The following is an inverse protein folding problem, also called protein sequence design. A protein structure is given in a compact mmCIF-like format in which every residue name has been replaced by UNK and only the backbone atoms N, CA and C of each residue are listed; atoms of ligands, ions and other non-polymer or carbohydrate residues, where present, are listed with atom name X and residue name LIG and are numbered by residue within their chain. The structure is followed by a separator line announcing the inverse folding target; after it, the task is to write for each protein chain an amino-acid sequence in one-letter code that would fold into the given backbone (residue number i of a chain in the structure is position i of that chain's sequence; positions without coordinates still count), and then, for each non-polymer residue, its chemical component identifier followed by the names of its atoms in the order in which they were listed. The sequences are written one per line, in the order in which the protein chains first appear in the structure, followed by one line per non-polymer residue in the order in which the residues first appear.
data_IF_218536035008
#
_entry.id   IF_218536035008
#
_cell.length_a   1.000
_cell.length_b   1.000
_cell.length_c   1.000
_cell.angle_alpha   90.00
_cell.angle_beta   90.00
_cell.angle_gamma   90.00
#
_symmetry.space_group_name_H-M   'P 1'
#
loop_
_entity.id
_entity.type
_entity.pdbx_description
1 polymer ?
#
# COMPACT_ATOMS: atom_id res chain seq x y z
N UNK A 1 -17.49 31.50 -20.18
CA UNK A 1 -17.80 29.98 -19.44
C UNK A 1 -18.96 30.99 -17.59
N UNK A 2 -18.56 31.51 -17.13
CA UNK A 2 -19.64 32.22 -15.92
C UNK A 2 -21.25 32.54 -16.49
N UNK A 3 -21.66 32.78 -17.64
CA UNK A 3 -22.47 33.11 -18.48
C UNK A 3 -23.73 32.27 -18.76
N UNK A 4 -22.65 30.66 -18.99
CA UNK A 4 -23.94 29.77 -19.77
C UNK A 4 -24.20 28.91 -18.46
N UNK A 5 -23.15 28.81 -17.28
CA UNK A 5 -23.75 28.26 -16.27
C UNK A 5 -25.25 29.27 -15.18
N UNK A 6 -24.85 30.38 -15.58
CA UNK A 6 -26.40 31.10 -15.44
C UNK A 6 -27.46 30.55 -15.79
N UNK A 7 -27.27 30.46 -17.03
CA UNK A 7 -28.37 30.57 -18.08
C UNK A 7 -28.88 28.59 -17.69
N UNK A 8 -28.17 27.94 -17.70
CA UNK A 8 -28.32 26.40 -17.09
C UNK A 8 -29.35 26.52 -15.61
N UNK A 9 -28.74 27.84 -14.81
CA UNK A 9 -29.13 27.52 -13.24
C UNK A 9 -30.72 28.20 -13.27
N UNK A 10 -30.69 29.34 -14.42
CA UNK A 10 -32.22 29.71 -14.51
C UNK A 10 -32.72 28.65 -15.62
N UNK A 11 -32.25 27.96 -15.52
CA UNK A 11 -33.44 26.95 -16.69
C UNK A 11 -33.78 27.67 -18.23
N UNK A 12 -32.68 28.29 -18.58
CA UNK A 12 -33.15 29.16 -20.01
C UNK A 12 -32.78 28.22 -20.99
N UNK A 13 -31.57 27.05 -20.78
CA UNK A 13 -30.88 26.34 -21.71
C UNK A 13 -30.83 25.23 -20.77
N UNK A 14 -30.63 24.08 -21.61
CA UNK A 14 -30.72 22.44 -21.34
C UNK A 14 -28.90 21.89 -20.83
N UNK A 15 -29.09 21.42 -20.48
CA UNK A 15 -27.36 20.39 -19.62
C UNK A 15 -26.76 20.31 -21.10
N UNK A 16 -27.33 19.63 -22.34
CA UNK A 16 -26.84 19.15 -23.72
C UNK A 16 -26.28 20.41 -24.11
N UNK A 17 -26.96 21.74 -24.12
CA UNK A 17 -26.70 22.93 -24.77
C UNK A 17 -25.33 23.68 -24.06
N UNK A 18 -25.70 23.51 -22.76
CA UNK A 18 -25.06 24.15 -22.31
C UNK A 18 -23.45 23.48 -22.31
N UNK A 19 -22.84 22.10 -22.54
CA UNK A 19 -22.21 21.30 -22.63
C UNK A 19 -21.28 21.89 -23.88
N UNK A 20 -22.14 21.98 -24.97
CA UNK A 20 -21.41 21.86 -26.09
C UNK A 20 -20.61 23.47 -26.13
N UNK A 21 -21.92 24.40 -25.41
CA UNK A 21 -20.99 26.02 -25.68
C UNK A 21 -19.99 25.98 -24.70
N UNK A 22 -19.54 25.44 -24.00
CA UNK A 22 -18.36 25.11 -23.17
C UNK A 22 -17.36 24.89 -24.01
N UNK A 23 -17.57 23.35 -24.45
CA UNK A 23 -16.61 22.82 -25.45
C UNK A 23 -16.35 23.46 -26.58
N UNK A 24 -17.34 24.28 -27.06
CA UNK A 24 -16.82 25.62 -28.03
C UNK A 24 -15.74 26.61 -27.75
N UNK A 25 -16.11 26.71 -26.57
CA UNK A 25 -15.02 27.65 -25.49
C UNK A 25 -13.88 27.61 -25.12
N UNK A 26 -14.08 26.22 -25.39
CA UNK A 26 -12.44 25.43 -24.90
C UNK A 26 -11.97 24.92 -26.10
N UNK A 27 -12.45 25.15 -27.09
CA UNK A 27 -11.05 24.79 -27.92
C UNK A 27 -11.50 25.71 -29.11
N UNK A 28 -9.88 26.29 -29.20
CA UNK A 28 -9.10 27.15 -30.26
C UNK A 28 -9.57 26.77 -31.74
N UNK A 29 -10.32 27.18 -32.51
CA UNK A 29 -10.57 27.29 -33.89
C UNK A 29 -8.83 26.57 -34.29
N UNK A 30 -8.74 25.83 -35.47
CA UNK A 30 -7.66 25.55 -36.63
C UNK A 30 -8.85 26.26 -37.64
N UNK A 31 -7.36 27.67 -37.73
CA UNK A 31 -7.81 28.29 -39.39
C UNK A 31 -7.87 27.60 -40.74
N UNK A 32 -8.72 28.06 -41.00
CA UNK A 32 -8.86 26.89 -42.68
C UNK A 32 -9.01 28.06 -44.01
N UNK A 33 -7.41 27.74 -44.37
CA UNK A 33 -7.26 28.45 -45.74
C UNK A 33 -7.47 27.76 -46.72
N UNK A 34 -7.97 28.34 -48.05
CA UNK A 34 -8.09 27.52 -49.06
C UNK A 34 -6.93 27.75 -50.23
N UNK A 35 -6.47 27.12 -50.61
CA UNK A 35 -6.31 26.62 -52.28
C UNK A 35 -4.96 27.20 -53.32
N UNK A 36 -4.29 26.25 -54.10
CA UNK A 36 -3.69 26.62 -55.47
C UNK A 36 -2.18 25.99 -55.41
N UNK A 37 -2.19 25.09 -56.52
CA UNK A 37 -1.00 24.51 -57.00
C UNK A 37 -0.70 25.95 -57.77
N UNK A 38 0.38 25.64 -58.77
CA UNK A 38 1.70 24.74 -59.30
C UNK A 38 3.14 24.61 -59.64
N UNK A 39 3.71 23.53 -59.93
CA UNK A 39 4.29 23.24 -60.62
C UNK A 39 6.05 23.70 -60.52
N UNK A 40 7.24 22.54 -60.83
CA UNK A 40 8.26 22.60 -61.42
C UNK A 40 9.63 22.34 -60.74
N UNK A 41 10.20 21.52 -61.64
CA UNK A 41 12.07 21.58 -61.85
C UNK A 41 12.28 21.01 -60.31
N UNK A 42 13.02 19.97 -60.76
CA UNK A 42 14.13 19.22 -60.39
C UNK A 42 15.44 19.24 -60.77
N UNK A 43 16.98 18.72 -60.33
CA UNK A 43 17.37 17.90 -60.06
C UNK A 43 18.68 17.64 -58.99
N UNK A 44 18.71 15.93 -58.97
CA UNK A 44 20.13 15.95 -58.08
C UNK A 44 20.19 14.21 -57.41
N UNK A 45 20.29 13.47 -58.19
CA UNK A 45 21.54 12.27 -58.24
C UNK A 45 21.36 11.36 -57.60
N UNK A 46 20.38 9.96 -57.62
CA UNK A 46 21.02 8.52 -57.62
C UNK A 46 22.28 8.14 -57.42
N UNK A 47 23.43 7.26 -57.35
CA UNK A 47 22.29 5.54 -57.26
C UNK A 47 23.29 4.81 -55.82
N UNK A 48 22.55 3.58 -55.54
CA UNK A 48 22.89 2.15 -55.69
C UNK A 48 21.71 1.22 -55.24
N UNK A 49 20.98 0.57 -55.66
CA UNK A 49 20.91 -0.85 -56.55
C UNK A 49 21.42 -1.66 -55.41
N UNK A 50 20.70 -3.25 -54.68
CA UNK A 50 19.97 -3.68 -55.87
C UNK A 50 18.72 -4.24 -54.62
N UNK A 51 17.48 -4.50 -54.54
CA UNK A 51 16.48 -5.74 -55.40
C UNK A 51 16.00 -6.85 -55.52
N UNK A 52 15.01 -6.66 -54.70
CA UNK A 52 13.58 -8.27 -55.00
C UNK A 52 14.32 -9.30 -54.52
N UNK A 53 13.30 -9.88 -53.76
CA UNK A 53 11.94 -10.11 -53.68
C UNK A 53 11.41 -11.01 -53.06
N UNK A 54 9.65 -11.02 -52.89
CA UNK A 54 9.07 -12.04 -52.64
C UNK A 54 8.37 -12.28 -51.06
N UNK A 55 7.60 -11.98 -50.52
CA UNK A 55 6.86 -13.04 -49.77
C UNK A 55 6.33 -14.31 -49.81
N UNK A 56 6.49 -15.38 -48.27
CA UNK A 56 6.42 -16.35 -48.21
C UNK A 56 5.67 -16.61 -46.96
N UNK A 57 4.05 -16.47 -47.10
CA UNK A 57 3.12 -16.54 -45.79
C UNK A 57 3.30 -18.12 -45.54
N UNK A 58 3.34 -18.32 -43.48
CA UNK A 58 2.99 -19.39 -42.90
C UNK A 58 2.98 -20.37 -42.78
N UNK A 59 3.51 -20.98 -42.18
CA UNK A 59 3.34 -22.35 -41.38
C UNK A 59 3.75 -22.49 -39.85
N UNK A 60 2.52 -23.24 -39.25
CA UNK A 60 2.88 -23.25 -37.89
C UNK A 60 3.92 -23.77 -37.32
N UNK A 61 4.31 -23.58 -35.84
CA UNK A 61 5.10 -24.66 -34.87
C UNK A 61 5.21 -23.50 -34.00
N UNK A 62 4.72 -24.00 -32.91
CA UNK A 62 4.57 -24.87 -31.46
C UNK A 62 5.54 -23.76 -30.20
N UNK A 63 4.19 -23.56 -29.80
CA UNK A 63 4.50 -23.21 -27.98
C UNK A 63 5.90 -23.97 -27.72
N UNK A 64 7.21 -23.49 -27.12
CA UNK A 64 8.14 -23.49 -26.04
C UNK A 64 7.21 -24.09 -24.28
N UNK A 65 6.76 -25.08 -24.31
CA UNK A 65 6.57 -26.09 -23.17
C UNK A 65 7.78 -25.70 -22.34
N UNK A 66 7.10 -25.39 -21.07
CA UNK A 66 8.08 -25.75 -19.64
C UNK A 66 9.96 -26.18 -19.77
N UNK A 67 10.14 -24.87 -18.70
CA UNK A 67 11.07 -25.34 -18.44
C UNK A 67 11.11 -26.42 -17.19
N UNK A 68 11.60 -27.58 -17.25
CA UNK A 68 12.15 -28.61 -16.50
C UNK A 68 13.12 -28.74 -15.89
N UNK A 69 12.36 -28.10 -14.39
CA UNK A 69 13.62 -28.01 -13.65
C UNK A 69 14.08 -29.52 -12.69
N UNK A 70 14.77 -30.43 -12.68
CA UNK A 70 15.27 -31.20 -12.09
C UNK A 70 15.20 -31.49 -10.83
N UNK A 71 13.85 -31.59 -10.04
CA UNK A 71 13.84 -31.59 -8.34
C UNK A 71 14.75 -33.15 -7.84
N UNK A 72 16.50 -32.93 -7.27
CA UNK A 72 16.10 -34.13 -6.69
C UNK A 72 16.26 -34.24 -5.33
N UNK A 73 15.81 -34.95 -4.82
CA UNK A 73 15.37 -35.00 -3.12
C UNK A 73 15.84 -36.47 -2.78
N UNK A 74 16.62 -36.78 -1.80
CA UNK A 74 17.14 -38.06 -1.38
C UNK A 74 16.29 -38.39 -0.23
N UNK A 75 15.65 -39.79 -0.49
CA UNK A 75 14.79 -39.83 0.57
C UNK A 75 15.77 -40.75 1.87
N UNK A 76 15.78 -40.15 3.00
CA UNK A 76 16.04 -41.10 4.34
C UNK A 76 14.96 -42.39 4.64
N UNK A 77 14.91 -42.92 4.51
CA UNK A 77 13.59 -44.18 4.52
C UNK A 77 14.57 -44.79 5.59
N UNK A 78 14.00 -45.49 6.64
CA UNK A 78 13.71 -46.29 7.52
C UNK A 78 13.72 -46.19 9.16
N UNK A 79 12.83 -46.62 9.84
CA UNK A 79 11.99 -46.57 10.91
C UNK A 79 13.12 -47.52 11.67
N UNK A 80 12.73 -47.33 12.90
CA UNK A 80 13.16 -48.01 14.68
C UNK A 80 12.76 -49.71 14.41
N UNK A 81 12.93 -50.42 15.38
CA UNK A 81 12.85 -50.59 16.79
C UNK A 81 13.94 -51.32 17.60
N UNK A 82 14.16 -50.41 18.80
CA UNK A 82 14.26 -51.08 20.35
C UNK A 82 15.43 -51.81 20.41
N UNK A 83 16.46 -51.79 21.36
CA UNK A 83 16.61 -52.49 22.74
C UNK A 83 17.13 -51.59 23.65
N UNK A 84 16.87 -51.72 24.93
CA UNK A 84 17.48 -50.93 26.27
C UNK A 84 17.77 -52.45 27.10
N UNK A 85 19.27 -52.01 27.90
CA UNK A 85 18.71 -51.41 29.16
C UNK A 85 20.22 -50.44 30.23
N UNK A 86 19.97 -50.19 30.45
CA UNK A 86 20.70 -49.68 32.23
C UNK A 86 22.25 -49.15 31.80
N UNK A 87 22.44 -47.56 32.62
CA UNK A 87 22.40 -47.18 34.02
C UNK A 87 23.26 -45.84 34.39
N UNK A 88 23.22 -45.21 34.75
CA UNK A 88 22.26 -44.61 36.02
C UNK A 88 22.22 -43.04 36.53
N UNK A 89 21.52 -42.45 37.58
CA UNK A 89 21.41 -41.53 37.53
C UNK A 89 22.58 -40.02 37.75
N UNK A 90 22.28 -39.10 37.13
CA UNK A 90 22.88 -37.88 37.22
C UNK A 90 22.13 -36.67 36.67
N UNK A 91 21.43 -36.00 38.17
CA UNK A 91 20.82 -34.51 37.93
C UNK A 91 21.52 -33.34 36.86
N UNK A 92 21.05 -33.22 35.89
CA UNK A 92 21.64 -32.51 35.26
C UNK A 92 20.28 -31.08 35.05
N UNK A 93 20.26 -30.27 35.85
CA UNK A 93 19.66 -29.05 36.03
C UNK A 93 19.53 -28.19 34.71
N UNK A 94 18.94 -28.61 33.42
CA UNK A 94 18.95 -27.88 32.01
C UNK A 94 17.39 -27.58 32.20
N UNK A 95 17.17 -26.76 33.00
CA UNK A 95 16.20 -25.78 32.68
C UNK A 95 16.56 -24.59 31.63
N UNK A 96 16.59 -25.35 30.36
CA UNK A 96 16.42 -24.45 28.92
C UNK A 96 14.81 -24.05 29.38
N UNK A 97 15.13 -22.79 30.26
CA UNK A 97 14.15 -21.97 29.87
C UNK A 97 13.89 -21.14 28.48
N UNK A 98 12.81 -22.15 27.72
CA UNK A 98 12.29 -21.33 26.70
C UNK A 98 11.44 -20.70 27.42
N UNK A 99 11.79 -19.16 27.23
CA UNK A 99 10.45 -18.28 27.11
C UNK A 99 9.46 -18.57 26.14
N UNK A 100 8.87 -19.50 26.72
CA UNK A 100 7.20 -19.36 26.27
C UNK A 100 7.10 -18.21 26.58
N UNK A 101 6.73 -17.45 25.64
CA UNK A 101 5.64 -16.23 25.37
C UNK A 101 4.53 -16.72 26.54
N UNK A 102 4.47 -16.00 27.76
CA UNK A 102 3.40 -16.21 28.37
C UNK A 102 2.31 -15.55 27.58
N UNK A 103 0.85 -16.16 27.81
CA UNK A 103 0.19 -15.57 27.03
C UNK A 103 -0.31 -14.55 27.82
N UNK A 104 -0.30 -13.42 26.66
CA UNK A 104 -0.83 -12.05 27.41
C UNK A 104 -2.35 -11.99 27.52
N UNK A 105 -2.80 -12.56 28.64
CA UNK A 105 -4.29 -11.99 28.77
C UNK A 105 -5.08 -10.65 28.59
N UNK A 106 -5.84 -10.87 27.11
CA UNK A 106 -5.93 -9.95 26.40
C UNK A 106 -7.60 -10.02 26.85
N UNK A 107 -7.74 -10.57 27.75
CA UNK A 107 -9.52 -10.58 28.03
C UNK A 107 -9.85 -11.45 27.35
N UNK A 108 -9.42 -11.74 26.57
CA UNK A 108 -10.47 -12.74 25.09
C UNK A 108 -10.46 -11.81 24.22
N UNK A 109 -10.09 -10.80 23.72
CA UNK A 109 -9.90 -9.76 22.61
C UNK A 109 -9.08 -10.49 21.74
N UNK A 110 -9.19 -10.63 20.37
CA UNK A 110 -8.18 -10.97 19.45
C UNK A 110 -7.54 -10.02 18.48
N UNK A 111 -9.16 -9.33 18.32
CA UNK A 111 -8.88 -8.48 17.25
C UNK A 111 -9.14 -6.64 17.80
N UNK A 112 -8.76 -5.45 17.61
CA UNK A 112 -9.05 -4.52 17.58
C UNK A 112 -9.50 -3.63 16.26
N UNK A 113 -10.71 -3.31 16.01
CA UNK A 113 -11.68 -2.35 14.95
C UNK A 113 -11.17 -0.90 15.07
N UNK A 114 -10.77 -0.65 14.40
CA UNK A 114 -10.66 1.31 14.99
C UNK A 114 -11.26 1.72 13.20
N UNK A 115 -12.51 2.47 13.54
CA UNK A 115 -13.10 3.55 12.55
C UNK A 115 -12.71 5.05 12.76
N UNK A 116 -12.31 5.67 12.03
CA UNK A 116 -12.69 6.88 11.98
C UNK A 116 -12.22 8.04 10.76
N UNK A 117 -13.29 9.24 11.09
CA UNK A 117 -13.72 9.84 9.71
C UNK A 117 -12.95 11.35 10.22
N UNK A 118 -12.15 12.15 9.20
CA UNK A 118 -11.84 13.38 9.44
C UNK A 118 -10.55 13.59 10.59
N UNK A 119 -10.42 11.97 10.83
CA UNK A 119 -9.63 12.65 12.37
C UNK A 119 -7.73 11.92 11.86
N UNK A 120 -7.15 12.44 12.84
CA UNK A 120 -5.76 11.53 12.96
C UNK A 120 -6.19 10.41 14.07
N UNK A 121 -5.76 9.79 13.79
CA UNK A 121 -5.19 7.90 14.25
C UNK A 121 -3.88 8.04 14.63
N UNK A 122 -3.36 7.65 15.84
CA UNK A 122 -2.27 7.33 16.32
C UNK A 122 -2.53 5.98 17.12
N UNK A 123 -1.21 5.18 16.82
CA UNK A 123 -1.99 3.82 17.45
C UNK A 123 -0.20 3.23 17.62
N UNK A 124 0.25 3.28 18.94
CA UNK A 124 0.98 2.45 19.39
C UNK A 124 1.82 1.07 20.11
N UNK A 125 1.91 0.22 19.89
CA UNK A 125 1.92 -0.96 20.47
C UNK A 125 2.81 -0.76 21.88
N UNK A 126 2.07 -1.26 22.65
CA UNK A 126 3.10 -1.05 24.08
C UNK A 126 2.20 -2.21 24.73
N UNK A 127 3.47 -3.36 25.01
CA UNK A 127 3.52 -4.69 26.10
C UNK A 127 3.10 -4.48 27.14
N UNK A 128 2.80 -3.76 27.88
CA UNK A 128 2.73 -2.97 29.27
C UNK A 128 0.77 -3.08 29.48
N UNK A 129 0.47 -2.95 28.17
CA UNK A 129 -1.26 -2.48 27.99
C UNK A 129 -1.87 -4.04 27.64
N UNK A 130 -2.72 -4.02 28.65
CA UNK A 130 -3.48 -5.76 28.50
C UNK A 130 -4.50 -6.16 26.88
N UNK A 131 -5.04 -4.82 27.02
CA UNK A 131 -5.75 -4.93 25.28
C UNK A 131 -5.65 -3.64 24.63
N UNK A 132 -5.94 -2.52 25.44
CA UNK A 132 -6.20 -0.86 24.15
C UNK A 132 -6.39 -0.02 25.51
N UNK A 133 -5.65 1.38 25.83
CA UNK A 133 -5.63 2.60 26.17
C UNK A 133 -5.78 3.35 25.41
N UNK A 134 -7.33 4.27 25.29
CA UNK A 134 -7.71 5.26 23.79
C UNK A 134 -7.71 6.67 24.99
N UNK A 135 -6.94 7.36 23.81
CA UNK A 135 -7.31 9.17 24.21
C UNK A 135 -7.63 9.74 23.30
N UNK A 136 -8.66 10.78 23.60
CA UNK A 136 -9.19 11.68 22.78
C UNK A 136 -10.16 11.38 22.36
N UNK A 137 -11.06 11.77 21.85
CA UNK A 137 -12.72 11.86 21.67
C UNK A 137 -12.95 10.45 21.07
N UNK A 138 -13.53 9.20 21.29
CA UNK A 138 -14.29 8.03 21.11
C UNK A 138 -15.15 7.51 21.59
N UNK A 139 -15.73 6.47 20.78
CA UNK A 139 -16.80 5.34 21.63
C UNK A 139 -16.11 3.87 21.19
N UNK A 140 -16.28 3.26 22.65
CA UNK A 140 -15.26 2.05 22.56
C UNK A 140 -16.57 0.57 22.65
N UNK A 141 -16.82 0.14 22.48
CA UNK A 141 -18.17 -0.94 21.79
C UNK A 141 -16.83 -2.37 22.48
N UNK A 142 -17.46 -3.47 23.08
CA UNK A 142 -16.92 -4.87 22.73
C UNK A 142 -18.17 -5.75 22.33
N UNK A 143 -17.50 -6.66 21.08
CA UNK A 143 -18.50 -7.09 20.64
C UNK A 143 -17.68 -8.59 20.39
N UNK A 144 -17.62 -9.53 21.18
CA UNK A 144 -16.81 -10.94 21.26
C UNK A 144 -15.78 -10.62 21.55
N UNK A 145 -14.78 -11.07 20.82
CA UNK A 145 -13.56 -11.01 20.79
C UNK A 145 -12.87 -9.79 19.68
N UNK A 146 -13.90 -8.87 19.50
CA UNK A 146 -13.52 -8.20 18.60
C UNK A 146 -13.80 -6.56 19.49
N UNK A 147 -12.57 -5.47 19.74
CA UNK A 147 -13.13 -4.17 20.15
C UNK A 147 -13.47 -3.08 19.41
N UNK A 148 -14.13 -2.56 19.22
CA UNK A 148 -14.45 -1.49 17.45
C UNK A 148 -14.61 -0.19 18.67
N UNK A 149 -13.82 0.49 18.36
CA UNK A 149 -13.31 1.82 18.05
C UNK A 149 -13.61 2.83 17.60
N UNK A 150 -14.58 4.02 17.55
CA UNK A 150 -15.37 4.74 16.23
C UNK A 150 -14.91 5.83 17.08
N UNK A 151 -14.46 6.71 16.02
CA UNK A 151 -14.11 8.31 16.33
C UNK A 151 -14.67 9.04 15.03
N UNK A 152 -15.60 9.68 15.08
CA UNK A 152 -15.83 10.98 14.30
C UNK A 152 -15.29 12.22 14.53
N UNK A 153 -14.70 12.67 13.47
CA UNK A 153 -14.33 14.48 13.43
C UNK A 153 -15.18 14.95 12.84
N UNK A 154 -15.55 16.20 13.45
CA UNK A 154 -16.70 17.16 13.19
C UNK A 154 -16.00 17.77 11.31
N UNK A 155 -16.00 16.92 10.70
CA UNK A 155 -16.13 17.44 9.18
C UNK A 155 -16.84 18.43 8.82
N UNK A 156 -16.99 19.61 9.11
CA UNK A 156 -18.58 20.92 8.82
C UNK A 156 -18.73 21.82 9.63
N UNK A 157 -17.59 22.14 11.29
CA UNK A 157 -18.32 23.35 12.16
C UNK A 157 -17.74 25.02 11.13
N UNK A 158 -17.26 24.70 10.30
CA UNK A 158 -17.03 26.15 9.17
C UNK A 158 -18.12 26.50 8.00
N UNK A 159 -18.95 25.24 7.30
CA UNK A 159 -19.92 25.40 6.22
C UNK A 159 -21.77 25.87 6.27
N UNK A 160 -21.55 26.33 7.99
CA UNK A 160 -22.92 26.99 8.13
C UNK A 160 -22.54 28.68 8.70
N UNK A 161 -22.78 29.48 7.51
CA UNK A 161 -22.31 30.66 7.20
C UNK A 161 -22.29 31.32 8.50
N UNK A 162 -21.98 32.43 9.09
CA UNK A 162 -21.85 33.57 10.06
C UNK A 162 -21.36 33.40 11.62
N UNK A 163 -20.02 32.69 11.49
CA UNK A 163 -19.80 32.81 13.20
C UNK A 163 -18.26 34.17 12.96
N UNK A 164 -18.03 35.18 12.08
CA UNK A 164 -16.89 35.49 12.05
C UNK A 164 -17.05 36.69 13.24
N UNK A 165 -17.69 36.45 14.24
CA UNK A 165 -17.80 37.21 15.95
C UNK A 165 -17.87 36.96 16.59
N UNK A 166 -16.73 35.69 17.16
CA UNK A 166 -16.31 35.85 18.75
C UNK A 166 -15.10 35.32 18.51
N UNK A 167 -13.71 36.30 18.79
CA UNK A 167 -12.20 36.09 19.08
C UNK A 167 -12.48 35.51 20.48
N UNK A 168 -12.12 34.32 20.79
CA UNK A 168 -11.47 34.08 22.03
C UNK A 168 -10.19 32.95 21.67
N UNK A 169 -9.11 33.02 22.06
CA UNK A 169 -8.07 32.67 22.49
C UNK A 169 -7.49 30.62 22.91
N UNK A 170 -7.79 30.48 21.88
CA UNK A 170 -6.38 28.96 22.17
C UNK A 170 -5.88 28.86 20.57
N UNK A 171 -4.35 28.09 20.57
CA UNK A 171 -4.17 27.74 19.37
C UNK A 171 -4.80 26.23 19.57
N UNK A 172 -5.27 25.50 20.46
CA UNK A 172 -6.37 24.07 20.07
C UNK A 172 -7.50 24.69 19.42
N UNK A 173 -8.42 25.61 19.63
CA UNK A 173 -9.29 25.90 18.52
C UNK A 173 -9.31 26.20 17.12
N UNK A 174 -8.04 27.04 16.82
CA UNK A 174 -7.51 26.64 15.16
C UNK A 174 -7.47 24.98 14.72
N UNK A 175 -6.81 24.13 15.61
CA UNK A 175 -6.33 22.33 15.25
C UNK A 175 -7.90 22.10 15.51
N UNK A 176 -8.94 22.40 15.91
CA UNK A 176 -10.83 21.99 16.40
C UNK A 176 -10.76 22.06 15.02
N UNK A 177 -10.86 23.38 14.34
CA UNK A 177 -11.57 24.27 13.48
C UNK A 177 -11.49 23.41 11.90
N UNK A 178 -11.04 22.23 11.95
CA UNK A 178 -10.86 21.27 10.69
C UNK A 178 -10.26 19.76 10.87
N UNK A 179 -9.36 19.06 11.75
CA UNK A 179 -9.02 18.18 12.39
C UNK A 179 -9.42 17.48 13.70
N UNK A 180 -10.06 17.79 14.17
CA UNK A 180 -10.44 17.16 15.32
C UNK A 180 -9.16 17.02 16.46
N UNK A 181 -9.38 16.34 18.08
CA UNK A 181 -8.43 16.44 18.34
C UNK A 181 -8.14 15.04 18.46
N UNK A 182 -6.70 14.36 18.36
CA UNK A 182 -5.84 13.06 17.86
C UNK A 182 -6.49 12.14 18.35
N UNK A 183 -6.99 11.04 17.86
CA UNK A 183 -7.14 9.54 18.53
C UNK A 183 -5.94 8.70 18.78
N UNK A 184 -5.75 8.91 19.78
CA UNK A 184 -4.08 7.94 20.24
C UNK A 184 -4.59 7.27 21.49
N UNK A 185 -3.79 5.51 20.33
CA UNK A 185 -4.35 4.62 20.82
C UNK A 185 -3.10 3.51 21.49
N UNK A 186 -2.74 3.25 22.67
CA UNK A 186 -2.17 2.42 22.99
C UNK A 186 -2.44 0.96 22.93
N UNK A 187 -1.76 0.40 22.34
CA UNK A 187 -2.52 -1.43 22.31
C UNK A 187 -1.44 -2.42 22.51
N UNK A 188 -1.85 -3.34 22.84
CA UNK A 188 -1.25 -4.95 23.35
C UNK A 188 -0.67 -5.40 21.69
N UNK A 189 0.78 -5.55 21.55
CA UNK A 189 1.40 -5.66 20.06
C UNK A 189 0.65 -7.10 19.47
N UNK A 190 0.56 -7.88 20.33
CA UNK A 190 -0.17 -9.35 19.99
C UNK A 190 -1.46 -9.35 19.53
N UNK A 191 -2.55 -8.22 19.81
CA UNK A 191 -3.66 -8.58 19.43
C UNK A 191 -3.67 -7.58 17.77
N UNK A 192 -4.58 -8.30 16.82
CA UNK A 192 -4.47 -7.71 15.54
C UNK A 192 -5.06 -6.32 15.20
N UNK A 193 -4.98 -5.62 14.40
CA UNK A 193 -5.51 -4.31 14.34
C UNK A 193 -6.13 -4.17 13.08
N UNK A 194 -6.79 -4.29 12.72
CA UNK A 194 -8.06 -3.38 11.56
C UNK A 194 -8.25 -2.02 12.16
N UNK A 195 -8.02 -1.10 10.60
CA UNK A 195 -8.00 0.21 10.69
C UNK A 195 -8.91 0.43 9.12
N UNK A 196 -10.02 1.69 9.98
CA UNK A 196 -10.47 2.17 8.37
C UNK A 196 -10.73 3.55 9.01
N UNK A 197 -9.97 3.99 8.15
CA UNK A 197 -9.14 5.83 8.44
C UNK A 197 -10.13 6.89 6.91
N UNK A 198 -11.16 7.40 7.22
CA UNK A 198 -11.53 8.21 6.16
C UNK A 198 -11.06 9.64 5.97
N UNK A 199 -10.73 10.30 5.17
CA UNK A 199 -10.23 12.02 5.20
C UNK A 199 -9.66 12.24 6.33
N UNK A 200 -8.69 11.50 6.81
CA UNK A 200 -7.60 11.75 7.58
C UNK A 200 -6.03 10.76 7.71
N UNK A 201 -5.87 10.65 8.65
CA UNK A 201 -4.18 9.91 9.00
C UNK A 201 -3.86 8.61 9.98
N UNK A 202 -3.51 7.89 9.30
CA UNK A 202 -3.63 6.61 10.12
C UNK A 202 -2.17 6.42 10.79
N UNK A 203 -1.53 6.69 11.85
CA UNK A 203 0.24 5.85 12.14
C UNK A 203 0.38 5.15 12.69
N UNK A 204 0.65 3.89 12.52
CA UNK A 204 1.19 2.65 13.47
C UNK A 204 2.29 2.46 13.80
N UNK A 205 2.45 2.20 15.12
CA UNK A 205 4.42 1.61 15.23
C UNK A 205 3.99 0.85 16.57
N UNK A 206 5.25 -0.32 16.60
CA UNK A 206 5.53 -1.26 17.27
C UNK A 206 4.40 -2.16 17.09
N UNK A 207 3.50 -2.41 15.85
CA UNK A 207 2.15 -3.37 15.66
C UNK A 207 2.48 -3.81 14.66
N UNK A 208 2.98 -4.79 14.86
CA UNK A 208 3.41 -6.42 14.25
C UNK A 208 2.43 -6.77 13.02
N UNK A 209 1.18 -6.80 13.77
CA UNK A 209 0.07 -7.79 13.11
C UNK A 209 -1.33 -6.74 13.13
N UNK A 210 -0.90 -6.03 11.48
CA UNK A 210 -2.13 -5.45 11.03
C UNK A 210 -2.67 -6.06 10.18
N UNK A 211 -4.18 -6.27 10.35
CA UNK A 211 -5.56 -6.87 9.54
C UNK A 211 -5.62 -6.33 8.28
N UNK A 212 -7.05 -5.65 8.51
CA UNK A 212 -7.54 -5.15 7.02
C UNK A 212 -7.54 -3.26 7.38
N UNK A 213 -6.67 -2.97 6.26
CA UNK A 213 -6.42 -1.73 6.93
C UNK A 213 -6.85 -0.69 5.60
N UNK A 214 -7.64 0.33 5.64
CA UNK A 214 -8.24 0.82 4.52
C UNK A 214 -7.96 2.34 4.98
N UNK A 215 -7.44 3.23 4.29
CA UNK A 215 -7.51 4.73 4.53
C UNK A 215 -8.24 5.24 3.30
N UNK A 216 -8.83 5.92 3.04
CA UNK A 216 -9.66 6.54 1.88
C UNK A 216 -9.57 8.29 1.86
N UNK A 217 -9.02 9.33 0.98
CA UNK A 217 -8.98 10.55 1.54
C UNK A 217 -7.53 11.28 2.30
N UNK A 218 -6.73 9.80 2.42
CA UNK A 218 -5.70 10.67 3.59
C UNK A 218 -4.51 9.53 3.30
N UNK A 219 -3.62 9.50 4.87
CA UNK A 219 -1.90 9.25 4.46
C UNK A 219 -2.14 7.97 5.48
N UNK A 220 -1.50 7.08 5.46
CA UNK A 220 -0.93 5.93 6.39
C UNK A 220 0.36 5.60 6.69
N UNK A 221 1.11 5.82 7.69
CA UNK A 221 2.30 5.78 7.97
C UNK A 221 2.26 4.14 9.07
N UNK A 222 3.08 3.09 8.31
CA UNK A 222 2.46 1.64 9.20
C UNK A 222 4.53 2.04 9.30
N UNK A 223 4.64 1.64 10.68
CA UNK A 223 5.28 1.38 11.01
C UNK A 223 5.59 -0.22 11.91
N UNK A 224 7.27 -0.81 11.70
CA UNK A 224 7.50 -1.98 12.49
C UNK A 224 6.65 -3.33 11.81
N UNK A 225 6.24 -3.04 10.87
CA UNK A 225 4.99 -4.54 10.06
C UNK A 225 5.97 -5.07 9.98
N UNK A 226 5.38 -6.35 10.49
CA UNK A 226 5.57 -7.90 10.33
C UNK A 226 4.63 -8.97 9.39
N UNK A 227 3.87 -8.16 9.28
CA UNK A 227 2.46 -8.82 8.26
C UNK A 227 1.09 -7.69 8.25
N UNK A 228 0.96 -7.61 7.07
CA UNK A 228 -0.62 -6.87 6.96
C UNK A 228 -1.46 -7.56 6.23
N UNK A 229 -2.82 -8.55 6.50
CA UNK A 229 -3.85 -8.97 6.25
C UNK A 229 -4.14 -8.63 4.27
N UNK A 230 -4.87 -7.44 4.31
CA UNK A 230 -4.97 -6.27 3.22
C UNK A 230 -4.90 -5.30 3.83
N UNK A 231 -4.22 -4.22 2.79
CA UNK A 231 -4.25 -2.94 2.87
C UNK A 231 -5.22 -2.25 1.52
N UNK A 232 -5.92 -0.97 1.86
CA UNK A 232 -6.49 -0.67 0.83
C UNK A 232 -6.26 0.86 0.82
N UNK A 233 -5.44 1.31 -0.29
CA UNK A 233 -5.68 2.85 -0.24
C UNK A 233 -6.37 3.38 -1.16
N UNK A 234 -6.93 4.31 -1.00
CA UNK A 234 -7.94 5.08 -2.16
C UNK A 234 -7.76 6.66 -1.92
N UNK A 235 -7.24 7.47 -2.87
CA UNK A 235 -6.86 8.67 -2.88
C UNK A 235 -5.82 9.32 -1.81
N UNK A 236 -5.02 8.06 -1.60
CA UNK A 236 -3.70 8.80 -0.35
C UNK A 236 -2.33 8.28 -1.04
N UNK A 237 -1.34 8.46 0.49
CA UNK A 237 -0.36 7.88 0.44
C UNK A 237 -0.50 6.79 1.71
N UNK A 238 0.51 5.37 1.13
CA UNK A 238 0.78 4.67 2.76
C UNK A 238 2.35 5.11 2.37
N UNK A 239 3.36 4.84 3.39
CA UNK A 239 4.74 4.36 4.33
C UNK A 239 4.26 3.29 4.89
N UNK A 240 4.70 2.02 4.43
CA UNK A 240 4.98 0.79 5.18
C UNK A 240 6.73 0.50 5.50
N UNK A 241 6.51 0.06 6.66
CA UNK A 241 8.27 -0.19 7.38
C UNK A 241 8.14 -0.96 7.97
N UNK A 242 9.13 -2.42 7.41
CA UNK A 242 9.36 -3.26 8.69
C UNK A 242 9.73 -4.84 7.82
N UNK A 243 9.60 -5.77 8.54
CA UNK A 243 10.13 -6.79 8.30
C UNK A 243 9.09 -7.95 7.96
N UNK A 244 8.66 -7.84 6.97
CA UNK A 244 8.02 -9.32 6.34
C UNK A 244 8.21 -10.64 6.09
N UNK A 245 7.66 -11.54 7.05
CA UNK A 245 8.40 -12.76 7.35
C UNK A 245 7.60 -13.92 7.67
N UNK A 246 6.10 -13.49 7.73
CA UNK A 246 4.96 -14.27 7.69
C UNK A 246 3.81 -13.91 6.99
N UNK A 247 2.89 -15.27 6.90
CA UNK A 247 1.70 -15.31 6.07
C UNK A 247 1.60 -14.03 4.55
N UNK A 248 0.44 -13.85 4.21
CA UNK A 248 0.46 -13.28 2.94
C UNK A 248 -0.06 -12.17 3.30
N UNK A 249 0.70 -10.79 2.49
CA UNK A 249 0.07 -9.85 2.77
C UNK A 249 -0.37 -9.35 1.50
N UNK A 250 -1.26 -8.44 0.90
CA UNK A 250 -2.05 -7.87 0.07
C UNK A 250 -1.70 -6.32 -0.01
N UNK A 251 -1.46 -5.21 -0.58
CA UNK A 251 -1.63 -4.03 -0.56
C UNK A 251 -1.65 -3.45 -2.07
N UNK A 252 -3.26 -2.55 -1.70
CA UNK A 252 -3.32 -2.21 -3.09
C UNK A 252 -4.00 -1.05 -3.19
N UNK A 253 -3.17 0.29 -3.79
CA UNK A 253 -3.71 1.32 -3.98
C UNK A 253 -4.38 2.09 -5.32
N UNK A 254 -5.49 2.03 -5.28
CA UNK A 254 -6.64 2.55 -6.16
C UNK A 254 -6.11 3.49 -6.89
N UNK A 255 -5.32 4.82 -6.17
CA UNK A 255 -5.26 6.05 -6.05
C UNK A 255 -4.19 6.93 -5.67
N UNK A 256 -2.66 7.17 -5.89
CA UNK A 256 -1.96 7.71 -5.54
C UNK A 256 -0.55 7.08 -5.28
N UNK A 257 0.03 7.11 -3.99
CA UNK A 257 1.43 6.49 -3.85
C UNK A 257 1.55 5.52 -2.61
N UNK A 258 2.40 4.90 -3.21
CA UNK A 258 2.80 3.55 -1.89
C UNK A 258 4.52 3.74 -1.84
N UNK A 259 5.27 4.02 -0.36
CA UNK A 259 6.39 3.66 -0.58
C UNK A 259 6.21 2.32 0.64
N UNK A 260 7.45 1.38 0.30
CA UNK A 260 7.27 0.41 1.05
C UNK A 260 9.09 -0.41 1.54
N UNK A 261 9.21 -0.04 1.99
CA UNK A 261 10.64 0.16 2.76
C UNK A 261 10.77 -1.89 3.63
N UNK A 262 11.20 -2.49 2.67
CA UNK A 262 11.44 -3.31 3.58
C UNK A 262 12.71 -3.73 4.42
N UNK A 263 12.79 -4.12 5.53
CA UNK A 263 13.96 -4.41 6.40
C UNK A 263 15.23 -5.65 5.69
N UNK A 264 16.16 -6.06 6.31
CA UNK A 264 17.20 -7.15 5.97
C UNK A 264 16.58 -8.54 6.34
N UNK A 265 15.63 -8.34 7.57
CA UNK A 265 15.58 -9.73 7.90
C UNK A 265 14.76 -10.04 7.33
N UNK A 266 13.62 -9.50 6.44
CA UNK A 266 12.39 -9.51 5.71
C UNK A 266 12.32 -11.24 4.43
N UNK A 267 11.58 -12.12 5.18
CA UNK A 267 11.55 -13.58 4.40
C UNK A 267 10.40 -13.30 3.38
N UNK A 268 10.56 -13.09 2.20
CA UNK A 268 9.04 -12.81 1.50
C UNK A 268 9.10 -12.54 -0.30
N UNK A 269 8.51 -13.09 -0.72
CA UNK A 269 8.27 -13.27 -2.37
C UNK A 269 7.48 -11.94 -2.34
N UNK A 270 7.93 -11.00 -3.34
CA UNK A 270 7.32 -9.56 -3.57
C UNK A 270 6.78 -9.61 -4.87
N UNK A 271 5.56 -9.85 -5.22
CA UNK A 271 5.25 -9.52 -6.63
C UNK A 271 4.63 -7.62 -6.88
N UNK A 272 5.13 -6.78 -7.81
CA UNK A 272 4.44 -5.81 -7.91
C UNK A 272 3.83 -5.83 -9.32
N UNK A 273 2.13 -5.51 -9.24
CA UNK A 273 1.69 -4.97 -10.28
C UNK A 273 1.10 -3.51 -10.43
N UNK A 274 1.16 -3.25 -11.82
CA UNK A 274 0.56 -1.74 -11.99
C UNK A 274 -0.08 -1.80 -13.35
N UNK A 275 -1.26 -1.21 -13.22
CA UNK A 275 -2.30 -0.93 -14.53
C UNK A 275 -2.11 0.38 -15.02
N UNK A 276 -2.36 1.64 -14.37
CA UNK A 276 -2.31 3.16 -15.16
C UNK A 276 -1.01 3.99 -14.42
N UNK A 277 -0.11 3.23 -14.06
CA UNK A 277 1.35 3.73 -13.13
C UNK A 277 2.54 2.94 -12.97
N UNK A 278 3.44 2.85 -12.31
CA UNK A 278 4.49 2.49 -12.37
C UNK A 278 5.29 1.54 -10.83
N UNK A 279 5.35 0.64 -10.69
CA UNK A 279 6.29 -0.16 -10.04
C UNK A 279 7.75 0.06 -9.87
N UNK A 280 8.66 0.88 -8.88
CA UNK A 280 9.69 0.98 -9.08
C UNK A 280 10.86 -0.17 -7.98
N UNK A 281 11.53 -0.86 -8.19
CA UNK A 281 12.22 -1.43 -7.63
C UNK A 281 13.77 -0.47 -6.86
N UNK A 282 13.98 -0.82 -5.53
CA UNK A 282 15.41 -0.29 -5.05
C UNK A 282 16.34 -1.01 -4.00
N UNK A 283 17.39 -0.46 -3.42
CA UNK A 283 18.44 -1.43 -2.51
C UNK A 283 19.14 -2.68 -3.20
N UNK A 284 18.81 -3.45 -2.06
CA UNK A 284 19.96 -4.62 -2.44
C UNK A 284 19.43 -5.68 -3.74
N UNK A 285 18.01 -5.44 -4.58
CA UNK A 285 17.44 -5.01 -6.20
C UNK A 285 17.66 -4.18 -6.60
N UNK A 286 18.25 -4.34 -7.74
CA UNK A 286 17.98 -2.78 -8.59
C UNK A 286 18.10 -3.94 -10.08
N UNK A 287 16.00 -4.29 -11.15
CA UNK A 287 16.15 -5.33 -11.81
C UNK A 287 15.24 -4.84 -12.72
N UNK A 288 14.61 -4.96 -13.55
CA UNK A 288 13.30 -4.87 -14.11
C UNK A 288 12.96 -6.42 -14.24
N UNK A 289 12.41 -6.64 -12.93
CA UNK A 289 11.27 -7.72 -12.69
C UNK A 289 10.01 -7.72 -11.77
N UNK A 290 9.34 -8.21 -12.41
CA UNK A 290 7.97 -7.97 -11.49
C UNK A 290 7.82 -8.55 -10.20
N UNK A 291 8.59 -9.36 -10.04
CA UNK A 291 8.35 -10.30 -8.49
C UNK A 291 10.23 -10.31 -8.43
N UNK A 292 10.36 -10.11 -6.87
CA UNK A 292 11.38 -10.51 -6.14
C UNK A 292 11.33 -11.08 -4.84
N UNK A 293 12.34 -12.01 -5.03
CA UNK A 293 12.56 -13.07 -3.03
C UNK A 293 13.88 -12.34 -2.33
N UNK A 294 13.47 -12.07 -1.15
CA UNK A 294 14.05 -11.72 -0.07
C UNK A 294 14.07 -13.18 0.70
N UNK A 295 15.66 -13.46 1.25
CA UNK A 295 15.74 -14.25 2.41
C UNK A 295 15.50 -15.84 1.49
N UNK A 296 14.38 -16.71 1.84
CA UNK A 296 14.28 -18.16 1.81
C UNK A 296 12.61 -18.18 0.82
N UNK A 297 11.97 -16.73 1.03
CA UNK A 297 10.85 -16.26 0.23
C UNK A 297 9.54 -16.99 0.87
N UNK A 298 9.99 -17.18 2.29
CA UNK A 298 8.53 -18.12 3.51
C UNK A 298 7.16 -17.34 3.02
N UNK A 299 7.34 -15.97 3.04
CA UNK A 299 5.92 -15.16 3.00
C UNK A 299 5.92 -14.41 1.77
N UNK A 300 4.34 -14.10 1.54
CA UNK A 300 4.07 -13.18 0.25
C UNK A 300 3.61 -11.52 0.40
N UNK A 301 3.99 -10.98 -0.80
CA UNK A 301 3.78 -9.61 -0.51
C UNK A 301 3.29 -9.29 -1.87
N UNK A 302 2.10 -9.39 -2.26
CA UNK A 302 1.35 -8.83 -3.33
C UNK A 302 0.96 -7.67 -3.38
N UNK A 303 1.88 -6.08 -4.27
CA UNK A 303 1.75 -5.17 -4.30
C UNK A 303 0.79 -4.50 -5.42
N UNK A 304 -0.29 -3.98 -5.39
CA UNK A 304 -0.82 -3.98 -6.72
C UNK A 304 -1.35 -2.07 -6.70
N UNK A 305 -1.34 -1.54 -7.74
CA UNK A 305 -0.96 0.17 -8.36
C UNK A 305 -1.99 -0.06 -9.09
N UNK A 306 -3.79 0.31 -9.31
CA UNK A 306 -4.68 1.16 -10.16
C UNK A 306 -4.15 2.23 -11.00
N UNK A 307 -3.74 3.43 -10.49
CA UNK A 307 -3.11 4.52 -10.86
C UNK A 307 -2.49 5.03 -10.01
N UNK A 308 -1.12 5.72 -10.26
CA UNK A 308 0.00 6.16 -9.22
C UNK A 308 1.32 5.41 -9.58
N UNK A 309 2.20 5.66 -8.40
CA UNK A 309 3.14 4.86 -8.42
C UNK A 309 3.53 4.18 -6.86
N UNK A 310 4.14 3.18 -7.02
CA UNK A 310 4.57 2.40 -6.11
C UNK A 310 6.55 2.34 -6.05
N UNK A 311 6.98 3.06 -4.71
CA UNK A 311 8.53 2.52 -4.34
C UNK A 311 8.72 1.47 -3.19
N UNK A 312 9.47 0.55 -4.42
CA UNK A 312 9.54 -0.53 -3.29
C UNK A 312 11.00 -0.65 -3.26
N UNK A 313 11.60 -0.54 -2.14
CA UNK A 313 12.74 -0.83 -1.65
C UNK A 313 13.21 -1.97 -0.25
N UNK A 314 13.73 -2.47 -1.03
CA UNK A 314 14.21 -4.11 -0.75
C UNK A 314 15.74 -4.16 0.01
N UNK A 315 15.27 -4.49 1.04
CA UNK A 315 16.53 -3.95 2.38
C UNK A 315 17.65 -2.91 2.26
N UNK A 316 18.76 -3.08 2.42
CA UNK A 316 19.80 -1.75 2.65
C UNK A 316 20.42 -2.55 0.64
N UNK A 317 21.41 -1.75 0.65
CA UNK A 317 22.02 -1.90 -0.72
C UNK A 317 23.31 -2.88 0.13
N UNK A 318 23.94 -3.61 -0.63
CA UNK A 318 24.65 -4.34 0.00
C UNK A 318 26.08 -2.99 -0.43
N UNK A 319 26.85 -2.44 0.76
CA UNK A 319 28.17 -1.83 1.42
C UNK A 319 28.63 -2.65 -0.40
N UNK A 320 29.60 -2.00 -1.09
CA UNK A 320 30.63 -2.95 -1.69
C UNK A 320 31.92 -2.46 -1.06
N UNK A 321 32.42 -3.32 -0.42
CA UNK A 321 33.91 -3.57 -0.47
C UNK A 321 35.02 -2.92 -1.01
N UNK A 322 35.09 -1.81 -1.69
CA UNK A 322 35.89 -0.92 -2.43
C UNK A 322 36.91 -0.23 -1.34
N UNK A 323 38.03 -0.64 -0.87
CA UNK A 323 38.75 -0.12 0.59
C UNK A 323 39.59 -1.09 1.00
N UNK A 324 40.20 -1.98 0.77
CA UNK A 324 41.42 -2.73 1.40
C UNK A 324 41.90 -3.41 0.25
N UNK A 325 42.97 -2.59 0.09
CA UNK A 325 43.85 -3.00 -1.20
C UNK A 325 45.41 -2.16 -0.35
#
# INVERSE_FOLDING_TARGET
MSIILQELAAGRIDAAEAARRIDELRSPAPQAETVEEPAADEPGQQPSEDGNDEDVWAAATDRPQRATYTTESFPAAGATPADSPSAPDEKSTNRKDTVRDKPVNTGGVERISVRAVGRRVRIVGEPAVATVSADGPHVLRRNGSVLEISSDGDMGSSLDGFSILRATRSLDDIRSLGLGKELFLRVNPGIIIDAEVTAGSLNTEGVPHLGKIRVTAGGAKLLDVAQIEDALIQAGQATIKGAITVGRSRIRAESGSLSIQLADESNVTVTGDSQLGKVAWSGGHTGAGDEVVMGNGSARLDVEVVMGHAQIKIGSTPKSDAGAA
#
